data_IF_819346292449
#
_entry.id   IF_819346292449
#
_cell.length_a   1.000
_cell.length_b   1.000
_cell.length_c   1.000
_cell.angle_alpha   90.00
_cell.angle_beta   90.00
_cell.angle_gamma   90.00
#
_symmetry.space_group_name_H-M   'P 1'
#
loop_
_entity.id
_entity.type
_entity.pdbx_description
1 polymer ?
#
# COMPACT_ATOMS: atom_id res chain seq x y z
N UNK A 1 2.34 12.48 16.67
CA UNK A 1 3.45 11.45 17.22
C UNK A 1 3.05 10.20 16.71
N UNK A 2 4.55 9.53 16.81
CA UNK A 2 4.75 8.13 16.50
C UNK A 2 4.12 7.58 17.88
N UNK A 3 3.22 6.05 17.19
CA UNK A 3 2.46 5.68 18.71
C UNK A 3 4.17 5.19 19.69
N UNK A 4 4.25 4.94 20.29
CA UNK A 4 4.83 4.59 21.23
C UNK A 4 4.89 2.84 21.26
N UNK A 5 6.02 2.10 20.89
CA UNK A 5 6.08 0.71 21.12
C UNK A 5 6.08 0.43 22.42
N UNK A 6 4.92 -0.79 22.81
CA UNK A 6 5.39 -1.22 24.34
C UNK A 6 5.60 -2.72 23.96
N UNK A 7 5.90 -3.50 22.82
CA UNK A 7 5.28 -4.85 22.88
C UNK A 7 6.79 -5.40 23.55
N UNK A 8 8.11 -5.02 23.72
CA UNK A 8 9.20 -5.63 24.39
C UNK A 8 8.85 -6.10 25.93
N UNK A 9 8.30 -4.84 26.62
CA UNK A 9 7.92 -4.74 28.25
C UNK A 9 6.44 -5.64 28.42
N UNK A 10 5.45 -5.61 27.38
CA UNK A 10 4.70 -6.58 27.47
C UNK A 10 4.80 -7.92 27.05
N UNK A 11 5.85 -8.25 26.40
CA UNK A 11 5.87 -9.79 25.89
C UNK A 11 6.94 -10.48 26.73
N UNK A 12 8.23 -9.62 27.06
CA UNK A 12 9.40 -10.10 27.57
C UNK A 12 9.84 -9.23 28.94
N UNK A 13 9.05 -7.93 29.78
CA UNK A 13 9.52 -7.79 30.63
C UNK A 13 10.05 -8.60 32.10
N UNK A 14 9.16 -10.03 31.98
CA UNK A 14 9.40 -10.72 33.37
C UNK A 14 10.79 -11.31 33.09
N UNK A 15 11.04 -12.17 31.19
CA UNK A 15 11.99 -13.23 31.12
C UNK A 15 13.21 -12.28 30.77
N UNK A 16 13.18 -11.04 29.89
CA UNK A 16 14.27 -10.88 29.69
C UNK A 16 13.66 -9.10 29.52
N UNK A 17 14.27 -8.50 30.93
CA UNK A 17 13.26 -6.72 30.89
C UNK A 17 14.35 -5.73 30.81
N UNK A 18 16.05 -6.10 30.57
CA UNK A 18 16.76 -5.16 29.94
C UNK A 18 17.06 -5.09 28.64
N UNK A 19 16.25 -6.70 28.08
CA UNK A 19 16.30 -6.99 26.16
C UNK A 19 14.74 -5.96 26.13
N UNK A 20 13.63 -6.05 27.18
CA UNK A 20 12.18 -5.31 26.63
C UNK A 20 12.24 -3.92 26.66
N UNK A 21 13.21 -3.29 27.76
CA UNK A 21 13.62 -2.00 27.93
C UNK A 21 14.52 -1.40 26.67
N UNK A 22 15.33 -2.06 25.99
CA UNK A 22 16.64 -1.75 24.57
C UNK A 22 15.72 -1.98 23.66
N UNK A 23 14.63 -2.62 23.39
CA UNK A 23 13.22 -2.82 22.32
C UNK A 23 12.51 -2.04 22.19
N UNK A 24 11.61 -1.31 23.37
CA UNK A 24 10.55 -0.57 23.26
C UNK A 24 12.20 0.81 23.47
N UNK A 25 12.71 1.18 23.91
CA UNK A 25 13.50 2.92 24.40
C UNK A 25 14.00 3.09 23.00
N UNK A 26 15.16 2.21 23.20
CA UNK A 26 16.34 2.41 22.14
C UNK A 26 16.06 1.96 20.74
N UNK A 27 15.97 0.87 20.39
CA UNK A 27 15.42 0.32 18.51
C UNK A 27 13.97 1.29 18.81
N UNK A 28 13.21 1.25 19.20
CA UNK A 28 11.66 1.84 18.46
C UNK A 28 11.54 3.24 18.96
N UNK A 29 12.53 3.70 20.45
CA UNK A 29 12.12 4.97 20.15
C UNK A 29 13.02 6.21 20.19
N UNK A 30 14.45 5.61 20.19
CA UNK A 30 15.37 6.19 19.24
C UNK A 30 15.82 6.04 17.64
N UNK A 31 15.89 4.79 17.63
CA UNK A 31 16.40 4.55 15.78
C UNK A 31 15.44 4.66 15.21
N UNK A 32 14.36 4.27 15.48
CA UNK A 32 13.44 4.39 14.55
C UNK A 32 12.29 5.56 14.53
N UNK A 33 12.70 6.01 15.41
CA UNK A 33 11.94 7.61 15.50
C UNK A 33 12.87 8.90 14.89
N UNK A 34 13.97 8.50 14.45
CA UNK A 34 14.99 9.19 13.47
C UNK A 34 14.33 9.34 11.93
N UNK A 35 13.11 9.82 11.58
CA UNK A 35 12.32 9.88 10.23
C UNK A 35 13.05 11.10 9.81
N UNK A 36 13.37 12.48 10.41
CA UNK A 36 14.04 13.49 9.98
C UNK A 36 15.32 12.82 8.54
N UNK A 37 16.01 11.92 9.04
CA UNK A 37 16.96 11.33 7.76
C UNK A 37 16.76 10.26 7.17
N UNK A 38 15.16 9.41 7.45
CA UNK A 38 15.37 8.31 7.05
C UNK A 38 13.49 8.03 7.15
N UNK A 39 12.58 8.26 6.46
CA UNK A 39 11.38 8.08 6.72
C UNK A 39 11.21 6.56 7.17
N UNK A 40 9.86 6.18 7.99
CA UNK A 40 9.42 5.31 8.53
C UNK A 40 8.94 3.89 7.04
N UNK A 41 9.24 4.62 6.64
CA UNK A 41 8.69 3.52 4.50
C UNK A 41 10.29 3.16 4.48
N UNK A 42 10.72 4.12 4.48
CA UNK A 42 12.36 3.25 3.86
C UNK A 42 12.96 2.62 4.14
N UNK A 43 12.82 2.74 6.11
CA UNK A 43 13.06 1.51 7.12
C UNK A 43 12.72 0.67 6.85
N UNK A 44 11.57 0.67 6.75
CA UNK A 44 11.03 -0.99 6.92
C UNK A 44 10.91 -1.61 5.74
N UNK A 45 11.41 -1.09 4.49
CA UNK A 45 11.67 -1.61 3.54
C UNK A 45 13.24 -2.31 3.48
N UNK A 46 14.10 -1.20 4.47
CA UNK A 46 15.79 -1.81 4.01
C UNK A 46 15.97 -2.63 5.26
N UNK A 47 14.97 -2.93 6.39
CA UNK A 47 14.73 -3.77 7.27
C UNK A 47 13.82 -5.62 6.65
N UNK A 48 12.55 -5.16 5.55
CA UNK A 48 12.34 -6.36 4.86
C UNK A 48 13.83 -6.98 4.17
N UNK A 49 14.68 -6.46 3.57
CA UNK A 49 15.20 -6.96 2.80
C UNK A 49 16.54 -7.64 3.80
N UNK A 50 16.58 -6.71 4.85
CA UNK A 50 17.75 -7.55 5.72
C UNK A 50 17.37 -8.93 6.37
N UNK A 51 15.78 -9.01 6.41
CA UNK A 51 15.41 -10.21 7.57
C UNK A 51 15.15 -11.16 6.39
N UNK A 52 14.72 -10.55 5.13
CA UNK A 52 14.94 -11.86 4.08
C UNK A 52 16.19 -12.11 3.49
N UNK A 53 17.10 -11.37 3.18
CA UNK A 53 18.42 -11.87 3.38
C UNK A 53 18.83 -12.88 4.38
N UNK A 54 18.89 -12.40 5.28
CA UNK A 54 18.91 -13.59 6.55
C UNK A 54 18.19 -14.69 6.54
N UNK A 55 17.04 -14.82 6.40
CA UNK A 55 15.95 -16.02 6.28
C UNK A 55 15.53 -16.15 7.56
N UNK A 56 15.16 -14.86 8.44
CA UNK A 56 14.23 -14.61 9.51
C UNK A 56 13.25 -14.31 9.75
N UNK A 57 12.50 -15.48 9.39
CA UNK A 57 10.96 -15.42 8.99
C UNK A 57 10.11 -14.52 9.93
N UNK A 58 10.23 -15.43 11.04
CA UNK A 58 9.05 -15.22 12.18
C UNK A 58 9.28 -13.04 12.18
N UNK A 59 10.35 -12.87 11.96
CA UNK A 59 10.47 -11.09 12.12
C UNK A 59 10.57 -10.76 10.96
N UNK A 60 10.49 -11.26 9.76
CA UNK A 60 10.20 -10.96 8.08
C UNK A 60 8.71 -11.01 8.40
N UNK A 61 8.35 -11.58 8.97
CA UNK A 61 5.98 -11.68 8.74
C UNK A 61 5.78 -9.83 9.21
N UNK A 62 6.61 -9.71 10.88
CA UNK A 62 6.50 -9.22 11.52
C UNK A 62 6.40 -7.49 10.90
N UNK A 63 7.76 -7.61 9.73
CA UNK A 63 8.31 -6.09 9.33
C UNK A 63 7.25 -5.95 8.52
N UNK A 64 7.11 -7.13 7.36
CA UNK A 64 5.61 -7.06 6.59
C UNK A 64 4.50 -6.47 6.54
N UNK A 65 4.40 -6.78 7.74
CA UNK A 65 2.73 -5.87 8.07
C UNK A 65 2.96 -4.81 8.66
N UNK A 66 3.71 -4.47 9.56
CA UNK A 66 4.78 -3.24 10.08
C UNK A 66 4.84 -2.11 8.38
N UNK A 67 5.91 -2.29 7.08
CA UNK A 67 6.13 -2.37 5.99
C UNK A 67 4.68 -1.73 5.54
N UNK A 68 3.48 -2.52 5.70
CA UNK A 68 2.00 -2.40 5.17
C UNK A 68 1.46 -0.92 5.95
N UNK A 69 1.42 -0.91 7.10
CA UNK A 69 1.53 0.26 8.02
C UNK A 69 1.56 1.64 7.47
N UNK A 70 3.34 0.99 7.08
CA UNK A 70 4.04 2.89 6.33
C UNK A 70 4.24 2.57 4.87
N UNK A 71 2.91 2.03 4.23
CA UNK A 71 2.43 2.12 2.87
C UNK A 71 3.12 1.75 1.87
N UNK A 72 3.84 0.40 2.07
CA UNK A 72 4.70 -0.21 1.61
C UNK A 72 3.52 -1.14 1.13
N UNK A 73 3.51 -1.37 -0.43
CA UNK A 73 2.86 -2.18 -1.36
C UNK A 73 3.01 -3.61 -1.32
N UNK A 74 2.16 -4.68 -1.63
CA UNK A 74 2.35 -5.82 -2.21
C UNK A 74 3.04 -6.32 -3.08
N UNK A 75 2.98 -5.57 -4.41
CA UNK A 75 3.67 -5.33 -5.23
C UNK A 75 4.94 -4.85 -5.35
N UNK A 76 5.44 -3.65 -4.08
CA UNK A 76 6.92 -3.15 -4.09
C UNK A 76 7.51 -4.75 -3.30
N UNK A 77 6.72 -5.27 -2.38
CA UNK A 77 7.37 -5.95 -1.58
C UNK A 77 7.29 -7.61 -2.68
N UNK A 78 6.81 -7.53 -3.43
CA UNK A 78 6.82 -8.68 -4.51
C UNK A 78 8.29 -8.37 -5.09
N UNK A 79 8.24 -7.40 -5.66
CA UNK A 79 9.25 -6.74 -6.41
C UNK A 79 11.08 -7.27 -5.45
N UNK A 80 11.18 -7.25 -4.16
CA UNK A 80 11.80 -6.98 -2.95
C UNK A 80 12.27 -8.12 -3.27
N UNK A 81 11.26 -9.05 -3.22
CA UNK A 81 11.55 -10.26 -2.74
C UNK A 81 12.12 -10.71 -4.05
N UNK A 82 11.81 -10.39 -5.46
CA UNK A 82 11.92 -11.07 -6.68
C UNK A 82 13.57 -10.59 -6.95
N UNK A 83 14.15 -9.67 -6.48
CA UNK A 83 15.08 -9.09 -6.78
C UNK A 83 16.24 -9.47 -6.08
N UNK A 84 16.09 -9.43 -4.82
CA UNK A 84 16.68 -10.24 -3.58
C UNK A 84 16.77 -11.84 -4.00
N UNK A 85 16.32 -11.88 -4.48
CA UNK A 85 16.02 -13.53 -4.95
C UNK A 85 17.24 -14.15 -5.40
N UNK A 86 17.81 -13.62 -6.64
CA UNK A 86 18.70 -13.36 -7.05
C UNK A 86 20.25 -13.19 -6.65
N UNK A 87 20.11 -12.64 -4.94
CA UNK A 87 21.39 -12.05 -4.83
C UNK A 87 21.64 -13.19 -3.26
N UNK A 88 20.46 -13.56 -2.67
CA UNK A 88 20.26 -14.11 -1.29
C UNK A 88 20.02 -15.34 -1.68
N UNK A 89 19.33 -15.94 -2.42
CA UNK A 89 19.36 -17.12 -2.73
C UNK A 89 17.69 -17.74 -2.82
N UNK A 90 16.90 -18.46 -4.42
CA UNK A 90 15.91 -18.77 -4.58
C UNK A 90 15.23 -19.16 -3.50
N UNK A 91 15.56 -20.09 -2.28
CA UNK A 91 14.57 -20.86 -1.66
C UNK A 91 14.44 -19.93 -0.62
N UNK A 92 15.02 -18.74 -0.33
CA UNK A 92 14.01 -17.41 0.83
C UNK A 92 12.84 -16.93 -0.07
N UNK A 93 13.14 -16.63 -1.59
CA UNK A 93 12.31 -16.63 -1.94
C UNK A 93 10.93 -17.27 -1.71
N UNK A 94 11.23 -18.41 -2.31
CA UNK A 94 9.91 -19.52 -2.18
C UNK A 94 9.07 -19.51 -0.59
N UNK A 95 10.08 -19.22 0.62
CA UNK A 95 9.73 -19.57 1.75
C UNK A 95 8.80 -18.26 1.84
N UNK A 96 9.36 -17.10 1.49
CA UNK A 96 8.56 -15.78 1.61
C UNK A 96 7.09 -15.41 1.08
N UNK A 97 7.21 -15.84 -0.26
CA UNK A 97 5.76 -15.38 -1.28
C UNK A 97 4.36 -16.15 -0.53
N UNK A 98 4.11 -16.81 0.75
CA UNK A 98 3.22 -17.30 1.31
C UNK A 98 3.06 -16.17 2.16
N UNK A 99 4.00 -15.80 2.80
CA UNK A 99 3.78 -15.10 3.81
C UNK A 99 3.54 -13.97 3.50
N UNK A 100 3.65 -13.19 2.41
CA UNK A 100 2.84 -11.86 1.77
C UNK A 100 1.79 -12.22 1.71
N UNK A 101 1.33 -13.15 0.77
CA UNK A 101 0.03 -13.64 1.10
C UNK A 101 -0.61 -13.37 2.35
N UNK A 102 0.02 -14.11 3.45
CA UNK A 102 -0.77 -14.17 4.70
C UNK A 102 -0.78 -12.86 4.64
N UNK A 103 0.07 -11.93 4.87
CA UNK A 103 0.05 -10.44 5.01
C UNK A 103 -0.61 -9.07 4.59
N UNK A 104 -1.02 -9.50 2.89
CA UNK A 104 -0.96 -8.47 2.05
C UNK A 104 -2.56 -8.90 1.75
N UNK A 105 -2.46 -10.58 2.24
CA UNK A 105 -4.18 -10.91 1.20
C UNK A 105 -3.87 -11.81 0.27
N UNK A 106 -4.79 -12.75 -0.61
CA UNK A 106 -5.08 -12.99 -2.10
C UNK A 106 -5.32 -11.66 -3.12
N UNK A 107 -4.99 -11.08 -3.91
CA UNK A 107 -5.44 -10.31 -4.55
C UNK A 107 -6.73 -10.72 -5.33
N UNK A 108 -7.90 -11.15 -4.73
CA UNK A 108 -9.09 -11.04 -5.54
C UNK A 108 -8.93 -10.23 -6.43
N UNK A 109 -10.32 -10.05 -7.72
CA UNK A 109 -10.10 -8.88 -8.12
C UNK A 109 -9.84 -7.36 -7.84
N UNK A 110 -10.08 -7.44 -6.33
CA UNK A 110 -10.27 -6.03 -5.38
C UNK A 110 -9.22 -5.38 -4.70
N UNK A 111 -7.82 -4.98 -6.04
CA UNK A 111 -6.64 -3.89 -5.85
C UNK A 111 -7.43 -3.02 -5.09
N UNK A 112 -8.47 -2.50 -4.99
CA UNK A 112 -9.61 -1.05 -4.58
C UNK A 112 -9.46 -1.41 -3.07
N UNK A 113 -9.40 -0.09 -2.42
CA UNK A 113 -9.20 0.35 -1.26
C UNK A 113 -11.09 0.57 -0.99
N UNK A 114 -11.81 -0.30 0.05
CA UNK A 114 -12.98 -0.26 0.37
C UNK A 114 -13.88 1.08 0.10
N UNK A 115 -12.90 2.03 0.68
CA UNK A 115 -12.68 3.23 0.55
C UNK A 115 -11.86 4.34 0.27
N UNK A 116 -11.63 5.04 -0.81
CA UNK A 116 -10.61 5.99 -0.88
C UNK A 116 -10.93 7.74 -0.16
N UNK A 117 -12.20 7.81 -0.65
CA UNK A 117 -12.79 9.25 -0.13
C UNK A 117 -14.30 9.11 0.40
N UNK A 118 -14.88 10.46 0.22
CA UNK A 118 -16.44 10.14 0.77
C UNK A 118 -17.10 10.53 0.00
N UNK A 119 -16.74 9.73 -1.17
CA UNK A 119 -17.48 8.89 -2.46
C UNK A 119 -17.23 7.62 -2.41
N UNK A 120 -18.57 7.29 -3.44
CA UNK A 120 -18.17 5.61 -3.29
C UNK A 120 -17.42 5.39 -4.50
N UNK A 121 -16.70 4.23 -4.76
CA UNK A 121 -16.28 3.55 -5.74
C UNK A 121 -17.00 3.36 -6.91
N UNK A 122 -17.85 2.47 -6.35
CA UNK A 122 -18.85 2.25 -7.14
C UNK A 122 -18.64 0.71 -8.57
N UNK A 123 -18.89 0.26 -9.49
CA UNK A 123 -18.75 -1.11 -10.53
C UNK A 123 -17.52 -0.93 -11.35
N UNK A 124 -16.94 -1.73 -11.71
CA UNK A 124 -16.09 -1.94 -12.77
C UNK A 124 -16.63 -1.03 -14.24
N UNK A 125 -15.73 -0.24 -14.72
CA UNK A 125 -16.67 0.79 -15.70
C UNK A 125 -16.33 -0.05 -16.80
N UNK A 126 -16.64 -1.17 -17.09
CA UNK A 126 -16.70 -2.08 -18.35
C UNK A 126 -17.16 -1.89 -19.74
N UNK A 127 -18.06 -0.80 -19.24
CA UNK A 127 -18.99 -0.12 -21.09
C UNK A 127 -17.93 1.16 -21.55
N UNK A 128 -16.99 0.89 -20.45
CA UNK A 128 -15.76 2.20 -21.17
C UNK A 128 -14.40 1.78 -21.14
N UNK A 129 -14.06 0.73 -21.03
CA UNK A 129 -12.87 -0.09 -21.16
C UNK A 129 -12.27 0.45 -22.16
N UNK A 130 -12.41 0.29 -23.24
CA UNK A 130 -11.79 0.46 -24.41
C UNK A 130 -10.90 2.06 -24.37
N UNK A 131 -11.15 2.93 -23.17
CA UNK A 131 -10.86 4.13 -23.32
C UNK A 131 -9.95 4.36 -22.07
N UNK A 132 -9.67 3.17 -21.83
CA UNK A 132 -8.52 3.27 -20.39
C UNK A 132 -7.31 2.08 -20.35
N UNK A 133 -5.90 2.36 -20.07
CA UNK A 133 -5.47 1.41 -19.47
C UNK A 133 -5.39 0.60 -18.43
N UNK A 134 -5.91 0.00 -18.04
CA UNK A 134 -5.97 -0.56 -16.59
C UNK A 134 -7.36 -0.73 -16.67
N UNK A 135 -7.57 -0.57 -15.41
CA UNK A 135 -8.83 -0.55 -14.33
C UNK A 135 -9.64 0.75 -14.04
N UNK A 136 -10.84 0.94 -14.06
CA UNK A 136 -11.63 2.02 -13.57
C UNK A 136 -12.66 1.69 -13.22
N UNK A 137 -13.26 2.34 -11.98
CA UNK A 137 -14.68 2.05 -11.57
C UNK A 137 -15.95 3.79 -11.42
N UNK A 138 -16.78 2.71 -11.67
CA UNK A 138 -17.74 4.21 -11.63
C UNK A 138 -18.68 4.21 -10.68
N UNK A 139 -19.35 5.06 -9.86
CA UNK A 139 -20.58 4.99 -9.04
C UNK A 139 -21.17 6.31 -9.36
N UNK A 140 -22.63 6.66 -9.53
CA UNK A 140 -23.67 7.38 -9.91
C UNK A 140 -23.12 8.21 -8.09
N UNK A 141 -23.30 9.44 -8.47
CA UNK A 141 -23.36 10.31 -6.79
C UNK A 141 -24.90 11.01 -7.03
N UNK A 142 -24.95 11.32 -7.62
CA UNK A 142 -26.33 12.46 -8.12
C UNK A 142 -26.85 12.59 -9.45
N UNK A 143 -28.16 12.16 -9.43
CA UNK A 143 -28.65 12.21 -11.44
C UNK A 143 -29.73 13.43 -10.74
N UNK A 144 -29.67 14.80 -9.96
CA UNK A 144 -30.43 15.46 -9.73
C UNK A 144 -29.86 16.78 -9.94
N UNK A 145 -30.42 18.59 -11.10
CA UNK A 145 -29.89 18.78 -11.43
C UNK A 145 -28.66 18.84 -12.54
N UNK A 146 -27.60 18.43 -12.28
CA UNK A 146 -26.61 17.87 -12.69
C UNK A 146 -25.67 16.15 -12.42
N UNK A 147 -25.91 15.46 -13.61
CA UNK A 147 -25.40 14.04 -13.36
C UNK A 147 -24.07 13.89 -12.74
N UNK A 148 -23.78 13.25 -11.44
CA UNK A 148 -22.54 13.67 -10.97
C UNK A 148 -22.30 11.84 -10.64
N UNK A 149 -20.98 11.75 -11.12
CA UNK A 149 -20.53 10.51 -11.10
C UNK A 149 -18.78 10.59 -10.66
N UNK A 150 -18.80 9.59 -9.65
CA UNK A 150 -17.06 9.65 -8.91
C UNK A 150 -16.45 8.38 -10.04
N UNK A 151 -15.25 8.43 -10.90
CA UNK A 151 -14.45 7.88 -11.07
C UNK A 151 -13.30 7.51 -10.17
N UNK A 152 -13.11 5.93 -10.31
CA UNK A 152 -11.62 5.96 -9.30
C UNK A 152 -11.04 4.80 -10.51
N UNK A 153 -9.83 5.27 -10.11
CA UNK A 153 -8.84 4.72 -11.00
C UNK A 153 -7.98 3.93 -10.32
N UNK A 154 -7.64 2.57 -10.98
CA UNK A 154 -6.87 1.60 -9.96
C UNK A 154 -5.12 2.59 -10.32
N UNK A 155 -4.27 2.66 -9.73
CA UNK A 155 -2.80 3.07 -9.60
C UNK A 155 -2.62 2.71 -10.88
N UNK A 156 -1.90 3.89 -11.44
CA UNK A 156 -1.01 3.34 -12.56
C UNK A 156 -2.53 3.51 -13.84
N UNK A 157 -3.39 3.63 -13.46
CA UNK A 157 -4.53 3.71 -14.66
C UNK A 157 -4.04 4.97 -15.60
N UNK A 158 -4.69 4.64 -17.05
CA UNK A 158 -4.64 5.46 -17.94
C UNK A 158 -5.49 6.14 -18.61
N UNK A 159 -6.75 7.43 -18.87
CA UNK A 159 -6.89 7.72 -19.91
C UNK A 159 -6.70 7.79 -21.08
N UNK A 160 -7.10 7.33 -22.04
CA UNK A 160 -7.27 7.38 -23.48
C UNK A 160 -8.15 9.32 -23.85
N UNK A 161 -7.38 10.13 -24.68
CA UNK A 161 -7.57 11.02 -25.22
C UNK A 161 -8.90 10.90 -25.57
N UNK A 162 -9.83 11.70 -25.23
CA UNK A 162 -11.27 11.74 -26.08
C UNK A 162 -11.93 12.93 -25.96
N UNK A 163 -12.71 13.62 -26.82
CA UNK A 163 -13.14 15.01 -26.73
C UNK A 163 -15.06 15.10 -26.62
N UNK A 164 -15.33 15.76 -25.93
CA UNK A 164 -16.88 16.07 -26.18
C UNK A 164 -17.39 16.70 -27.34
N UNK A 165 -17.82 16.57 -28.18
CA UNK A 165 -18.09 17.26 -29.06
C UNK A 165 -20.13 17.90 -28.50
N UNK A 166 -20.43 19.05 -28.40
CA UNK A 166 -21.65 19.59 -27.97
C UNK A 166 -22.32 21.21 -28.84
N UNK A 167 -23.20 20.81 -29.62
CA UNK A 167 -23.87 21.57 -30.66
C UNK A 167 -24.30 22.90 -29.75
N UNK A 168 -25.18 22.48 -28.59
CA UNK A 168 -25.35 23.37 -27.60
C UNK A 168 -25.61 23.27 -26.25
N UNK A 169 -24.48 24.11 -25.65
CA UNK A 169 -24.98 24.32 -23.89
C UNK A 169 -24.10 23.00 -22.89
N UNK A 170 -23.32 22.18 -23.69
CA UNK A 170 -23.07 20.85 -23.16
C UNK A 170 -21.18 21.04 -22.50
N UNK A 171 -20.72 20.16 -21.64
CA UNK A 171 -19.32 19.90 -21.61
C UNK A 171 -19.34 18.76 -19.73
N UNK A 172 -18.13 18.67 -19.75
CA UNK A 172 -17.57 18.08 -18.97
C UNK A 172 -16.99 18.84 -17.82
N UNK A 173 -17.36 18.68 -16.46
CA UNK A 173 -16.24 19.10 -15.55
C UNK A 173 -16.05 18.07 -14.57
N UNK A 174 -14.02 17.90 -14.19
CA UNK A 174 -14.00 16.91 -13.86
C UNK A 174 -12.91 17.83 -12.63
N UNK A 175 -13.29 17.44 -10.99
CA UNK A 175 -12.94 17.36 -10.08
C UNK A 175 -12.23 16.65 -8.77
N UNK A 176 -10.58 16.54 -8.89
CA UNK A 176 -9.54 15.72 -8.40
C UNK A 176 -10.29 15.80 -6.71
N UNK A 177 -10.78 14.64 -6.31
CA UNK A 177 -11.41 14.63 -5.08
C UNK A 177 -9.94 13.96 -4.17
N UNK A 178 -9.53 13.13 -4.77
CA UNK A 178 -8.54 12.42 -4.17
C UNK A 178 -7.53 11.53 -4.56
N UNK A 179 -6.35 11.18 -4.45
CA UNK A 179 -4.77 10.80 -4.97
C UNK A 179 -3.91 11.32 -5.11
N UNK A 180 -2.90 10.82 -5.83
CA UNK A 180 -1.72 11.11 -6.38
C UNK A 180 -1.41 10.74 -7.49
N UNK A 181 -1.22 12.17 -8.33
CA UNK A 181 -0.38 11.75 -10.18
C UNK A 181 0.98 11.32 -10.38
N UNK A 182 0.83 11.10 -11.05
CA UNK A 182 2.59 10.95 -11.25
C UNK A 182 2.96 11.35 -12.78
N UNK A 183 4.00 12.17 -13.35
CA UNK A 183 3.91 12.72 -14.53
C UNK A 183 4.74 11.92 -15.34
#
# INVERSE_FOLDING_TARGET
>A
MAKKQTAGRERLGTLAPKFAELNDDVLFGEVWSREEELNARDRSMITIAALFSAGLYPQLKSHLVLGKEHGITKSEVVEIVTQLAFYCGWPKAWSTFPIIEEVYGNETEEGIPSQLSIFPIGKPNTAFAEYFSGRSFLAPVSSSQVPIFNVTFEPGCRNNWHIHHAEKGGGQMLLCVYGQGWY
#
